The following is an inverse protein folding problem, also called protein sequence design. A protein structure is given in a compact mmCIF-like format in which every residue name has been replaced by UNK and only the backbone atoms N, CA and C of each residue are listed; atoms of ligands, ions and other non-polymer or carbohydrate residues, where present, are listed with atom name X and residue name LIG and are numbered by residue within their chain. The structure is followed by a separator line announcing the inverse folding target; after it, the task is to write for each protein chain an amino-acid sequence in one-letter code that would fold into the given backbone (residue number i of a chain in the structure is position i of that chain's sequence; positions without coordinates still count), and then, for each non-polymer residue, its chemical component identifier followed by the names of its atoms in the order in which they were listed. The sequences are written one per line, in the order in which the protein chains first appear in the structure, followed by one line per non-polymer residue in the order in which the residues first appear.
data_IF_803720190447
#
_entry.id   IF_803720190447
#
_cell.length_a   1.000
_cell.length_b   1.000
_cell.length_c   1.000
_cell.angle_alpha   90.00
_cell.angle_beta   90.00
_cell.angle_gamma   90.00
#
_symmetry.space_group_name_H-M   'P 1'
#
loop_
_entity.id
_entity.type
_entity.pdbx_description
1 polymer ?
#
# COMPACT_ATOMS: atom_id res chain seq x y z
N UNK A 1 25.50 -11.84 7.13
CA UNK A 1 24.42 -12.47 7.15
C UNK A 1 23.75 -12.93 8.06
N UNK A 2 22.75 -12.86 8.27
CA UNK A 2 21.71 -13.27 8.78
C UNK A 2 21.56 -14.96 8.68
N UNK A 3 21.41 -15.50 9.57
CA UNK A 3 21.05 -17.34 9.75
C UNK A 3 19.86 -17.62 9.86
N UNK A 4 19.15 -16.90 10.40
CA UNK A 4 17.47 -17.38 10.38
C UNK A 4 16.42 -15.84 10.88
N UNK A 5 15.69 -16.27 10.49
CA UNK A 5 14.50 -15.05 10.20
C UNK A 5 13.54 -15.37 10.73
N UNK A 6 12.79 -14.83 11.45
CA UNK A 6 11.60 -14.79 11.84
C UNK A 6 10.66 -13.95 11.13
N UNK A 7 9.66 -14.39 10.62
CA UNK A 7 8.57 -14.25 9.72
C UNK A 7 7.39 -13.77 10.61
N UNK A 8 7.51 -12.26 10.83
CA UNK A 8 6.32 -11.78 11.75
C UNK A 8 5.01 -11.33 11.11
N UNK A 9 4.30 -12.74 10.25
CA UNK A 9 3.47 -12.40 9.17
C UNK A 9 2.36 -13.60 9.01
N UNK A 10 1.29 -13.46 7.75
CA UNK A 10 1.03 -14.83 7.64
C UNK A 10 0.45 -14.77 5.97
N UNK A 11 0.23 -15.92 5.66
CA UNK A 11 -0.53 -15.93 4.30
C UNK A 11 0.68 -15.36 2.58
N UNK A 12 -0.24 -14.69 1.59
CA UNK A 12 1.37 -14.57 0.65
C UNK A 12 2.47 -14.11 0.88
N UNK A 13 2.02 -12.86 1.58
CA UNK A 13 3.21 -12.39 2.36
C UNK A 13 4.41 -12.86 3.20
N UNK A 14 3.83 -13.77 3.87
CA UNK A 14 4.56 -14.81 4.76
C UNK A 14 5.30 -15.86 3.81
N UNK A 15 4.69 -16.05 2.91
CA UNK A 15 5.38 -16.76 1.70
C UNK A 15 6.14 -16.73 1.08
N UNK A 16 6.14 -15.22 0.45
CA UNK A 16 7.01 -14.43 -0.19
C UNK A 16 8.46 -14.18 0.22
N UNK A 17 8.57 -13.91 1.71
CA UNK A 17 9.44 -13.39 2.47
C UNK A 17 10.04 -14.36 2.63
N UNK A 18 9.67 -15.94 2.96
CA UNK A 18 10.11 -17.03 2.56
C UNK A 18 11.03 -17.37 1.72
N UNK A 19 10.59 -17.27 0.47
CA UNK A 19 10.79 -17.93 -0.28
C UNK A 19 12.61 -16.96 -0.92
N UNK A 20 12.04 -15.50 -0.78
CA UNK A 20 13.56 -14.57 -0.59
C UNK A 20 15.05 -15.25 0.68
N UNK A 21 14.21 -14.99 1.69
CA UNK A 21 15.26 -16.36 2.37
C UNK A 21 15.93 -17.38 2.02
N UNK A 22 14.96 -18.23 1.66
CA UNK A 22 15.47 -20.07 0.84
C UNK A 22 16.62 -19.23 -0.18
N UNK A 23 16.23 -18.43 -1.18
CA UNK A 23 16.98 -18.44 -2.11
C UNK A 23 18.41 -17.23 -1.71
N UNK A 24 18.39 -16.49 -0.03
CA UNK A 24 19.82 -16.30 0.00
C UNK A 24 20.41 -17.29 1.31
N UNK A 25 19.77 -18.42 1.39
CA UNK A 25 20.32 -19.58 2.21
C UNK A 25 20.03 -19.31 3.44
N UNK A 26 19.25 -18.37 3.58
CA UNK A 26 18.43 -17.86 5.11
C UNK A 26 17.42 -18.92 5.61
N UNK A 27 17.99 -19.16 6.73
CA UNK A 27 16.62 -20.10 7.36
C UNK A 27 15.22 -19.48 7.93
N UNK A 28 14.26 -19.86 8.13
CA UNK A 28 12.95 -19.11 8.33
C UNK A 28 12.38 -20.32 9.50
N UNK A 29 11.83 -19.04 10.17
CA UNK A 29 10.69 -19.34 11.36
C UNK A 29 9.69 -18.33 11.16
N UNK A 30 8.27 -19.56 10.91
CA UNK A 30 7.12 -18.94 10.46
C UNK A 30 6.55 -19.21 11.77
N UNK A 31 5.84 -17.65 12.11
CA UNK A 31 4.57 -18.17 12.96
C UNK A 31 3.16 -17.99 12.20
N UNK A 32 2.21 -18.65 13.64
CA UNK A 32 0.93 -18.62 12.88
C UNK A 32 -0.31 -18.53 14.64
N UNK A 33 -1.23 -18.07 14.24
CA UNK A 33 -2.43 -18.72 14.74
C UNK A 33 -3.03 -20.26 15.06
N UNK A 34 -3.69 -20.36 15.36
CA UNK A 34 -4.55 -21.88 15.19
C UNK A 34 -4.84 -21.88 14.12
N UNK A 35 -5.99 -21.09 13.74
CA UNK A 35 -5.88 -20.97 13.03
C UNK A 35 -4.97 -21.37 11.29
N UNK A 36 -3.95 -20.68 11.18
CA UNK A 36 -3.02 -20.78 10.38
C UNK A 36 -2.07 -21.88 10.43
N UNK A 37 -2.43 -23.48 11.17
CA UNK A 37 -1.85 -23.96 11.23
C UNK A 37 -1.33 -25.14 10.00
N UNK A 38 -2.33 -25.21 9.07
CA UNK A 38 -2.04 -25.89 7.82
C UNK A 38 -1.66 -25.13 6.44
N UNK A 39 -1.31 -23.46 6.94
CA UNK A 39 -1.11 -22.30 6.15
C UNK A 39 0.47 -23.18 5.35
N UNK A 40 0.55 -22.42 4.01
CA UNK A 40 1.70 -22.72 3.07
C UNK A 40 2.77 -22.21 3.63
N UNK A 41 2.81 -20.84 4.50
CA UNK A 41 3.65 -20.38 4.67
C UNK A 41 4.60 -21.04 6.06
N UNK A 42 3.56 -21.86 6.90
CA UNK A 42 3.87 -22.64 7.79
C UNK A 42 4.38 -24.45 7.34
N UNK A 43 4.30 -24.80 6.57
CA UNK A 43 4.60 -25.98 5.81
C UNK A 43 5.88 -25.78 5.44
N UNK A 44 6.19 -24.75 4.56
CA UNK A 44 7.37 -24.50 4.18
C UNK A 44 8.70 -23.92 4.96
N UNK A 45 8.22 -23.24 5.98
CA UNK A 45 9.62 -22.74 7.00
C UNK A 45 10.33 -23.86 7.57
N UNK A 46 11.60 -23.45 7.37
CA UNK A 46 12.27 -24.79 8.42
C UNK A 46 12.13 -24.54 10.28
N UNK A 47 11.51 -23.69 10.96
CA UNK A 47 10.91 -23.87 11.87
C UNK A 47 9.53 -23.20 12.20
N UNK A 48 7.96 -23.77 12.91
CA UNK A 48 7.27 -22.61 13.39
C UNK A 48 6.77 -22.89 14.42
N UNK A 49 6.30 -21.67 14.53
CA UNK A 49 5.85 -21.60 16.29
C UNK A 49 4.63 -21.45 16.78
N UNK A 50 3.09 -22.04 16.89
CA UNK A 50 2.19 -21.12 17.57
C UNK A 50 2.31 -20.37 18.00
N UNK A 51 1.40 -18.80 17.91
CA UNK A 51 1.80 -17.76 18.84
C UNK A 51 0.57 -17.59 19.33
N UNK A 52 -0.78 -18.47 19.15
CA UNK A 52 -2.33 -18.00 20.12
C UNK A 52 -3.49 -18.58 19.19
N UNK A 53 -4.53 -18.12 19.62
CA UNK A 53 -5.48 -18.46 19.12
C UNK A 53 -5.35 -17.72 17.85
N UNK A 54 -7.43 -17.97 16.95
CA UNK A 54 -7.18 -17.13 15.32
C UNK A 54 -7.23 -15.89 15.88
N UNK A 55 -8.32 -15.14 16.99
CA UNK A 55 -7.65 -13.81 16.87
C UNK A 55 -6.74 -12.94 17.06
N UNK A 56 -6.59 -12.02 15.78
CA UNK A 56 -5.56 -11.05 15.76
C UNK A 56 -4.17 -10.49 16.84
N UNK A 57 -5.29 -9.92 17.51
CA UNK A 57 -4.52 -9.32 18.70
C UNK A 57 -4.28 -10.14 19.92
N UNK A 58 -4.22 -11.48 20.04
CA UNK A 58 -4.03 -12.79 20.66
C UNK A 58 -3.01 -13.29 20.30
N UNK A 59 -2.39 -13.29 19.30
CA UNK A 59 -1.65 -13.94 17.70
C UNK A 59 -0.62 -13.07 17.48
N UNK A 60 -1.10 -12.67 16.00
CA UNK A 60 -0.07 -11.74 14.96
C UNK A 60 0.01 -10.32 15.70
N UNK A 61 -0.67 -10.09 16.33
CA UNK A 61 -0.42 -8.75 16.98
C UNK A 61 0.13 -8.24 18.33
N UNK A 62 0.56 -9.76 19.09
CA UNK A 62 0.75 -10.18 20.49
C UNK A 62 2.39 -9.98 20.51
N UNK A 63 2.62 -8.64 20.62
CA UNK A 63 4.41 -8.51 20.53
C UNK A 63 5.08 -10.08 21.80
N UNK A 64 4.72 -10.04 22.66
CA UNK A 64 5.55 -10.47 23.61
C UNK A 64 5.09 -12.15 22.85
N UNK A 65 4.05 -12.65 22.08
CA UNK A 65 4.18 -13.84 21.42
C UNK A 65 5.20 -13.84 20.89
N UNK A 66 5.46 -12.86 19.50
CA UNK A 66 6.00 -12.76 18.76
C UNK A 66 7.83 -12.81 18.71
N UNK A 67 8.49 -12.04 20.61
CA UNK A 67 9.70 -11.97 20.51
C UNK A 67 9.44 -13.38 21.31
N UNK A 68 8.84 -13.70 22.01
CA UNK A 68 8.89 -15.11 22.88
C UNK A 68 9.62 -16.23 21.22
N UNK A 69 8.77 -16.14 20.43
CA UNK A 69 9.11 -16.85 19.43
C UNK A 69 10.22 -17.10 18.88
N UNK A 70 10.76 -15.40 18.49
CA UNK A 70 11.97 -15.57 18.01
C UNK A 70 13.18 -16.23 18.91
N UNK A 71 12.84 -15.83 20.66
CA UNK A 71 14.18 -16.29 21.42
C UNK A 71 13.68 -17.91 21.20
N UNK A 72 13.24 -18.42 21.78
CA UNK A 72 12.57 -19.93 21.66
C UNK A 72 13.50 -20.51 20.19
N UNK A 73 13.42 -19.75 19.00
CA UNK A 73 13.80 -19.87 17.92
C UNK A 73 15.63 -19.99 17.36
N UNK A 74 16.09 -18.63 18.04
CA UNK A 74 17.39 -18.03 17.99
C UNK A 74 17.08 -17.54 16.64
N UNK A 75 16.51 -16.42 16.14
CA UNK A 75 16.20 -16.29 15.20
C UNK A 75 17.27 -14.20 15.33
N UNK A 76 18.06 -14.23 14.20
CA UNK A 76 19.00 -12.64 14.22
C UNK A 76 17.98 -12.16 13.85
N UNK A 77 16.77 -11.53 13.15
CA UNK A 77 15.92 -10.91 12.60
C UNK A 77 14.55 -10.98 12.79
N UNK A 78 13.42 -10.34 12.71
CA UNK A 78 12.33 -10.23 12.58
C UNK A 78 11.77 -9.12 10.88
N UNK A 79 10.89 -9.91 10.41
CA UNK A 79 10.41 -9.62 9.56
C UNK A 79 9.31 -9.36 9.35
N UNK A 80 8.50 -7.72 9.48
CA UNK A 80 6.95 -8.22 9.74
C UNK A 80 6.34 -7.96 8.07
N UNK A 81 6.89 -8.28 7.13
CA UNK A 81 5.54 -8.12 6.36
C UNK A 81 5.16 -6.49 5.87
N UNK A 82 3.79 -7.11 5.78
CA UNK A 82 2.88 -5.50 5.68
C UNK A 82 1.97 -5.88 6.57
N UNK A 83 1.10 -4.63 7.09
CA UNK A 83 -0.09 -4.78 8.32
C UNK A 83 0.76 -5.39 9.72
N UNK A 84 -0.38 -5.62 10.24
CA UNK A 84 -0.11 -6.43 11.48
C UNK A 84 0.50 -5.10 12.38
N UNK A 85 2.22 -6.03 12.56
CA UNK A 85 3.10 -5.23 13.18
C UNK A 85 4.00 -4.21 12.67
N UNK A 86 3.88 -4.15 11.13
CA UNK A 86 4.88 -3.75 10.31
C UNK A 86 4.93 -2.06 10.47
N UNK A 87 4.38 -1.22 11.00
CA UNK A 87 4.21 -0.18 10.68
C UNK A 87 4.33 0.26 12.74
N UNK A 88 4.38 -0.71 13.83
CA UNK A 88 4.52 -0.30 15.15
C UNK A 88 6.09 -0.06 15.44
N UNK A 89 6.29 1.14 15.67
CA UNK A 89 7.47 1.86 16.15
C UNK A 89 7.81 1.06 17.50
N UNK A 90 6.72 1.06 18.68
CA UNK A 90 7.70 0.38 19.66
C UNK A 90 7.57 -1.25 19.74
N UNK A 91 6.67 -1.82 18.81
CA UNK A 91 7.57 -3.29 18.37
C UNK A 91 8.65 -2.99 17.57
N UNK A 92 9.19 -2.40 16.71
CA UNK A 92 10.51 -2.29 16.45
C UNK A 92 11.51 -1.90 17.57
N UNK A 93 10.94 -0.91 18.87
CA UNK A 93 11.83 -0.84 19.79
C UNK A 93 12.32 -2.02 20.37
N UNK A 94 11.39 -2.36 21.05
CA UNK A 94 10.91 -4.14 21.84
C UNK A 94 12.17 -4.88 20.53
N UNK A 95 12.02 -5.15 19.71
CA UNK A 95 12.69 -5.75 18.72
C UNK A 95 14.33 -6.23 18.69
N UNK A 96 14.67 -4.67 18.90
CA UNK A 96 15.92 -3.86 18.87
C UNK A 96 16.50 -3.74 20.18
N UNK A 97 15.74 -3.66 21.37
CA UNK A 97 16.18 -3.85 22.50
C UNK A 97 16.57 -5.65 23.52
N UNK A 98 15.85 -6.51 22.28
CA UNK A 98 15.86 -7.55 22.65
C UNK A 98 16.99 -8.22 21.91
N UNK A 99 17.71 -7.67 21.13
CA UNK A 99 18.97 -8.03 20.30
C UNK A 99 18.71 -8.89 19.25
N UNK A 100 17.57 -8.43 18.60
CA UNK A 100 17.06 -9.05 17.34
C UNK A 100 17.18 -7.63 16.38
N UNK A 101 17.35 -7.86 14.94
CA UNK A 101 17.29 -6.91 14.16
C UNK A 101 15.95 -6.64 13.52
N UNK A 102 15.64 -5.47 13.57
CA UNK A 102 14.31 -5.26 12.78
C UNK A 102 14.30 -5.21 11.37
N UNK A 103 13.88 -5.47 10.70
CA UNK A 103 13.36 -5.72 8.94
C UNK A 103 12.88 -4.48 8.34
N UNK A 104 13.32 -3.41 8.61
CA UNK A 104 12.64 -2.32 8.08
C UNK A 104 13.12 -0.60 8.45
N UNK A 105 12.31 0.22 8.79
CA UNK A 105 12.80 1.56 8.76
C UNK A 105 12.90 1.45 10.56
N UNK A 106 13.91 2.56 11.05
CA UNK A 106 14.19 3.00 12.07
C UNK A 106 12.54 3.35 13.00
N UNK A 107 12.99 2.82 14.20
CA UNK A 107 11.22 3.27 15.37
C UNK A 107 10.87 4.61 15.06
N UNK A 108 11.56 6.04 14.72
CA UNK A 108 11.56 7.13 14.60
C UNK A 108 11.03 7.43 13.60
N UNK A 109 12.05 7.06 12.31
CA UNK A 109 11.35 7.00 10.65
C UNK A 109 9.94 6.21 10.72
N UNK A 110 9.11 5.56 11.79
CA UNK A 110 8.22 4.82 11.67
C UNK A 110 6.87 5.85 12.61
N UNK A 111 7.27 6.29 13.50
CA UNK A 111 6.68 7.58 14.45
C UNK A 111 6.17 8.58 13.25
N UNK A 112 7.36 9.01 13.06
CA UNK A 112 7.83 10.44 12.15
C UNK A 112 6.45 10.56 11.34
N UNK A 113 6.04 9.35 10.05
CA UNK A 113 5.46 9.31 9.19
C UNK A 113 4.07 8.46 9.58
N UNK A 114 4.06 8.08 10.82
CA UNK A 114 3.02 7.47 11.34
C UNK A 114 2.41 8.86 12.07
N UNK A 115 2.59 9.59 12.11
CA UNK A 115 2.11 10.78 12.45
C UNK A 115 1.34 11.82 11.24
N UNK A 116 0.07 11.83 10.92
CA UNK A 116 -0.12 12.37 9.61
C UNK A 116 0.08 14.12 9.32
N UNK A 117 0.09 14.77 10.87
CA UNK A 117 0.29 15.79 10.39
C UNK A 117 1.69 16.65 11.08
N UNK A 118 2.41 15.36 11.33
CA UNK A 118 4.19 16.11 11.19
C UNK A 118 4.91 14.88 10.04
N UNK A 119 4.32 13.67 9.67
CA UNK A 119 4.83 13.54 8.29
C UNK A 119 4.23 14.39 7.40
N UNK A 120 2.70 15.19 7.18
CA UNK A 120 2.95 16.38 5.97
C UNK A 120 3.65 17.64 6.11
N UNK A 121 4.14 18.14 7.80
CA UNK A 121 5.18 19.43 8.20
C UNK A 121 6.33 18.90 7.34
N UNK A 122 7.09 17.32 8.28
CA UNK A 122 8.30 16.81 7.31
C UNK A 122 8.33 16.87 5.85
N UNK A 123 7.07 16.51 5.08
CA UNK A 123 7.44 16.66 3.82
C UNK A 123 7.01 18.15 3.06
N UNK A 124 7.02 18.78 3.54
CA UNK A 124 6.43 20.25 3.69
C UNK A 124 7.90 20.74 3.54
N UNK A 125 8.86 20.61 4.86
CA UNK A 125 9.99 21.03 4.92
C UNK A 125 11.38 20.77 4.12
N UNK A 126 10.86 19.29 3.59
CA UNK A 126 11.65 18.86 3.01
C UNK A 126 11.69 18.87 1.44
N UNK A 127 10.60 19.97 1.29
CA UNK A 127 10.57 20.50 -0.43
C UNK A 127 9.08 19.63 -1.08
N UNK A 128 9.22 18.28 -0.25
CA UNK A 128 8.07 17.51 -0.89
C UNK A 128 6.22 17.99 -0.82
N UNK A 129 5.57 18.27 -2.45
CA UNK A 129 4.36 19.20 -2.42
C UNK A 129 3.44 18.29 -1.51
N UNK A 130 3.08 19.70 -1.01
CA UNK A 130 1.99 19.00 -0.20
C UNK A 130 0.43 19.63 -0.48
N UNK A 131 -0.92 19.42 -0.24
CA UNK A 131 -2.37 19.72 -0.73
C UNK A 131 -1.84 21.49 -0.09
N UNK A 132 -2.33 22.63 -1.32
CA UNK A 132 -2.31 23.90 -0.51
C UNK A 132 -3.68 23.94 0.38
N UNK A 133 -2.77 24.43 1.30
CA UNK A 133 -3.91 24.79 2.75
C UNK A 133 -3.74 25.74 3.22
N UNK A 134 -4.91 26.00 4.09
CA UNK A 134 -4.61 27.20 5.16
C UNK A 134 -3.78 27.05 6.25
N UNK A 135 -3.14 28.03 6.11
CA UNK A 135 -1.90 27.83 8.09
C UNK A 135 -2.68 27.72 9.25
N UNK A 136 -2.82 26.37 9.86
CA UNK A 136 -3.78 26.29 10.42
C UNK A 136 -5.60 26.63 10.28
N UNK A 137 -5.85 27.05 11.44
CA UNK A 137 -7.52 27.29 11.53
C UNK A 137 -8.32 28.30 10.61
N UNK A 138 -9.36 28.71 10.26
CA UNK A 138 -9.50 29.47 9.56
C UNK A 138 -10.36 30.22 10.26
N UNK A 139 -10.37 31.49 10.78
CA UNK A 139 -10.72 31.99 11.94
C UNK A 139 -12.26 32.39 11.40
N UNK A 140 -12.36 33.32 9.99
CA UNK A 140 -13.61 33.84 9.71
C UNK A 140 -13.80 33.65 7.80
N UNK A 141 -14.67 33.91 7.47
CA UNK A 141 -15.13 33.96 6.08
C UNK A 141 -14.13 34.66 5.03
N UNK A 142 -13.73 35.84 5.92
CA UNK A 142 -12.68 36.76 5.21
C UNK A 142 -11.53 36.02 4.86
N UNK A 143 -11.00 35.51 5.81
CA UNK A 143 -9.87 34.21 5.71
C UNK A 143 -10.12 33.44 4.81
N UNK A 144 -11.52 32.89 4.78
CA UNK A 144 -11.45 32.20 4.02
C UNK A 144 -11.54 32.06 2.11
N UNK A 145 -12.29 33.16 2.17
CA UNK A 145 -12.23 34.02 0.55
C UNK A 145 -11.01 34.30 -0.13
N UNK A 146 -10.35 34.94 0.90
CA UNK A 146 -8.87 35.17 0.76
C UNK A 146 -7.92 33.80 0.12
N UNK A 147 -8.05 32.89 0.60
CA UNK A 147 -7.11 31.34 0.91
C UNK A 147 -7.91 30.79 -0.50
N UNK A 148 -9.16 30.97 -0.47
CA UNK A 148 -9.84 30.28 -2.14
C UNK A 148 -9.54 31.01 -3.28
N UNK A 149 -9.60 32.21 -3.14
CA UNK A 149 -8.84 32.76 -4.27
C UNK A 149 -7.47 32.96 -4.69
N UNK A 150 -6.90 32.83 -3.68
CA UNK A 150 -5.17 32.17 -3.87
C UNK A 150 -4.90 31.11 -4.45
N UNK A 151 -5.48 29.82 -3.95
CA UNK A 151 -5.37 28.41 -4.28
C UNK A 151 -6.40 28.17 -5.62
N UNK A 152 -7.05 28.87 -5.97
CA UNK A 152 -8.12 28.68 -7.05
C UNK A 152 -9.06 27.52 -6.31
N UNK A 153 -10.68 27.87 -6.72
CA UNK A 153 -11.26 27.14 -6.56
C UNK A 153 -11.47 25.56 -7.71
N UNK A 154 -12.06 24.37 -7.32
CA UNK A 154 -12.63 24.29 -6.16
C UNK A 154 -11.67 24.04 -4.71
N UNK A 155 -12.52 24.49 -3.49
CA UNK A 155 -11.96 23.95 -2.24
C UNK A 155 -12.74 23.52 -1.67
N UNK A 156 -12.37 22.98 -0.41
CA UNK A 156 -12.55 22.16 0.61
C UNK A 156 -12.35 22.46 1.82
N UNK A 157 -13.53 22.64 2.71
CA UNK A 157 -13.93 23.57 3.96
C UNK A 157 -13.69 22.01 5.01
N UNK A 158 -12.83 21.88 5.94
CA UNK A 158 -13.17 20.30 7.03
C UNK A 158 -12.49 21.39 8.35
N UNK A 159 -13.93 20.37 9.16
CA UNK A 159 -13.59 20.38 10.16
C UNK A 159 -11.52 20.32 11.28
N UNK A 160 -11.47 20.84 12.31
CA UNK A 160 -10.24 20.75 12.80
C UNK A 160 -10.36 19.08 13.70
N UNK A 161 -11.18 18.87 13.98
CA UNK A 161 -11.36 18.30 15.18
C UNK A 161 -11.99 16.80 13.71
N UNK A 162 -12.06 16.69 12.54
CA UNK A 162 -12.86 15.75 12.15
C UNK A 162 -12.03 14.13 11.63
N UNK A 163 -12.63 13.75 11.05
CA UNK A 163 -12.49 12.26 10.28
C UNK A 163 -13.59 11.58 9.72
N UNK A 164 -13.24 10.56 8.93
CA UNK A 164 -14.81 10.11 8.81
C UNK A 164 -15.29 10.48 7.59
N UNK A 165 -14.71 11.94 6.67
CA UNK A 165 -15.52 12.35 6.09
C UNK A 165 -17.04 13.55 6.29
N UNK A 166 -17.28 13.43 7.67
CA UNK A 166 -17.92 15.05 8.37
C UNK A 166 -17.06 15.71 8.69
N UNK A 167 -18.05 16.74 8.32
CA UNK A 167 -17.69 18.46 8.70
C UNK A 167 -16.49 18.88 7.33
N UNK A 168 -17.15 18.01 6.38
CA UNK A 168 -16.58 18.67 5.30
C UNK A 168 -17.53 19.10 3.75
N UNK A 169 -16.83 20.00 3.54
CA UNK A 169 -18.30 21.04 2.54
C UNK A 169 -17.00 21.47 1.37
N UNK A 170 -17.78 21.11 0.41
CA UNK A 170 -16.89 21.78 -1.09
C UNK A 170 -17.61 23.37 -1.37
N UNK A 171 -16.39 24.31 -1.95
CA UNK A 171 -17.56 25.35 -2.59
C UNK A 171 -16.36 25.05 -3.69
N UNK A 172 -17.55 25.41 -4.82
CA UNK A 172 -17.28 24.96 -6.03
C UNK A 172 -16.76 26.23 -6.88
N UNK A 173 -17.17 27.75 -6.13
CA UNK A 173 -17.10 28.70 -6.71
C UNK A 173 -17.02 29.58 -5.52
N UNK A 174 -16.53 31.16 -5.37
CA UNK A 174 -17.16 32.18 -4.45
C UNK A 174 -18.04 32.52 -4.22
N UNK A 175 -18.82 32.01 -5.33
CA UNK A 175 -20.81 32.31 -4.49
C UNK A 175 -21.01 30.88 -3.86
N UNK A 176 -19.72 30.17 -3.74
CA UNK A 176 -20.76 28.97 -2.50
C UNK A 176 -20.06 29.27 -1.63
N UNK A 177 -19.16 30.23 -1.25
CA UNK A 177 -17.87 29.34 0.08
C UNK A 177 -18.63 30.09 1.42
N UNK A 178 -19.65 31.00 1.22
CA UNK A 178 -20.03 31.36 2.67
C UNK A 178 -21.25 30.03 3.10
N UNK A 179 -21.95 29.83 2.19
CA UNK A 179 -22.88 29.01 2.53
C UNK A 179 -21.82 27.62 3.13
N UNK A 180 -20.86 27.20 1.94
CA UNK A 180 -19.70 25.98 2.70
C UNK A 180 -19.31 26.17 3.60
N UNK A 181 -18.95 27.30 4.10
CA UNK A 181 -18.09 27.66 5.34
C UNK A 181 -18.99 27.61 6.89
N UNK A 182 -20.22 28.08 6.83
CA UNK A 182 -21.00 28.21 7.52
C UNK A 182 -21.38 26.47 7.81
N UNK A 183 -21.98 25.76 6.66
CA UNK A 183 -21.97 24.42 6.65
C UNK A 183 -21.51 23.66 7.57
N UNK A 184 -19.99 23.61 7.20
CA UNK A 184 -18.83 22.88 7.77
C UNK A 184 -18.45 23.04 9.09
N UNK A 185 -18.46 24.27 9.67
CA UNK A 185 -18.52 24.91 11.18
C UNK A 185 -19.81 24.26 11.86
N UNK A 186 -21.09 24.35 11.34
CA UNK A 186 -22.37 23.98 12.19
C UNK A 186 -22.15 22.30 12.37
N UNK A 187 -21.52 21.67 10.91
CA UNK A 187 -21.40 20.10 11.27
C UNK A 187 -20.25 19.90 12.28
N UNK A 188 -19.64 20.64 12.01
CA UNK A 188 -18.26 20.34 13.08
C UNK A 188 -18.72 20.53 14.82
N UNK A 189 -19.36 21.25 14.81
CA UNK A 189 -19.82 21.88 16.17
C UNK A 189 -20.87 20.71 16.40
N UNK A 190 -21.66 20.34 16.10
CA UNK A 190 -22.65 19.70 16.29
C UNK A 190 -22.47 17.62 16.36
N UNK A 191 -20.95 17.83 15.21
CA UNK A 191 -20.47 16.20 15.23
C UNK A 191 -19.03 16.18 16.38
N UNK A 192 -18.53 16.88 16.58
CA UNK A 192 -17.16 17.09 17.40
C UNK A 192 -17.19 17.82 18.50
N UNK A 193 -18.15 18.84 19.05
CA UNK A 193 -18.09 20.15 19.64
C UNK A 193 -17.16 21.18 19.35
N UNK A 194 -16.41 21.36 18.87
CA UNK A 194 -15.59 22.18 17.83
C UNK A 194 -16.19 22.61 16.54
N UNK A 195 -16.12 24.69 16.42
CA UNK A 195 -16.44 24.51 14.79
C UNK A 195 -15.19 25.13 14.15
N UNK A 196 -14.53 24.58 14.63
CA UNK A 196 -13.20 24.99 14.01
C UNK A 196 -13.06 24.56 13.02
N UNK A 197 -12.17 25.52 11.62
CA UNK A 197 -12.39 24.54 10.58
C UNK A 197 -11.48 24.80 9.66
N UNK A 198 -10.48 24.47 8.82
CA UNK A 198 -9.44 24.39 8.16
C UNK A 198 -9.71 24.51 6.54
N UNK A 199 -9.09 25.29 5.42
CA UNK A 199 -9.68 25.08 3.78
C UNK A 199 -8.02 24.47 2.97
N UNK A 200 -8.63 23.57 2.42
CA UNK A 200 -7.55 23.19 1.39
C UNK A 200 -8.12 23.42 -0.07
N UNK A 201 -7.21 23.37 -1.27
CA UNK A 201 -7.80 22.99 -2.65
C UNK A 201 -8.15 21.66 -2.90
N UNK A 202 -9.47 21.72 -3.21
CA UNK A 202 -10.03 20.29 -3.43
C UNK A 202 -9.81 19.75 -5.08
N UNK A 203 -9.32 18.41 -4.36
CA UNK A 203 -9.07 17.92 -6.02
C UNK A 203 -9.71 16.89 -6.86
N UNK A 204 -10.35 17.65 -7.77
CA UNK A 204 -11.61 16.77 -8.51
C UNK A 204 -11.67 15.28 -8.99
N UNK A 205 -10.59 15.16 -9.27
CA UNK A 205 -10.19 14.11 -9.98
C UNK A 205 -8.90 13.67 -10.08
N UNK A 206 -8.42 13.20 -8.95
CA UNK A 206 -7.07 12.89 -8.48
C UNK A 206 -6.63 11.95 -8.92
N UNK A 207 -5.57 11.35 -9.57
CA UNK A 207 -4.71 9.80 -9.71
C UNK A 207 -4.51 9.51 -7.86
N UNK A 208 -4.13 8.49 -7.74
CA UNK A 208 -3.61 8.17 -6.78
C UNK A 208 -1.99 7.64 -7.55
N UNK A 209 -0.76 7.98 -7.13
CA UNK A 209 0.37 7.74 -7.41
C UNK A 209 1.39 7.68 -5.98
N UNK A 210 2.42 6.70 -6.15
CA UNK A 210 3.20 6.65 -5.18
C UNK A 210 4.75 6.51 -5.42
N UNK A 211 5.30 6.14 -4.95
CA UNK A 211 6.82 6.28 -5.15
C UNK A 211 7.06 5.33 -4.30
N UNK A 212 7.91 4.22 -5.03
CA UNK A 212 8.76 3.23 -4.88
C UNK A 212 10.19 3.81 -4.04
N UNK A 213 10.62 3.76 -2.70
CA UNK A 213 11.99 4.14 -2.26
C UNK A 213 12.56 2.84 -1.72
N UNK A 214 13.97 2.65 -1.60
CA UNK A 214 14.82 2.38 -0.52
C UNK A 214 15.99 2.97 -0.40
N UNK A 215 16.56 2.96 1.31
CA UNK A 215 17.62 3.77 1.45
C UNK A 215 18.26 3.02 2.75
N UNK A 216 19.80 3.26 2.72
CA UNK A 216 20.62 2.43 3.38
C UNK A 216 20.65 3.12 4.64
N UNK A 217 20.37 4.33 4.79
CA UNK A 217 20.41 5.17 6.57
C UNK A 217 21.64 5.71 6.87
N UNK A 218 22.44 6.11 5.73
CA UNK A 218 23.88 6.74 5.76
C UNK A 218 23.21 7.96 4.20
N UNK A 219 22.24 8.27 4.14
CA UNK A 219 21.98 9.25 3.14
C UNK A 219 22.30 8.47 1.75
N UNK A 220 22.29 7.57 1.05
CA UNK A 220 21.82 7.03 0.04
C UNK A 220 20.61 6.94 0.02
N UNK A 221 19.77 7.11 -1.34
CA UNK A 221 18.57 6.69 -1.27
C UNK A 221 18.17 6.62 -2.97
N UNK A 222 17.47 5.12 -3.48
CA UNK A 222 16.95 5.12 -4.64
C UNK A 222 15.35 5.14 -4.60
N UNK A 223 14.98 5.80 -5.81
CA UNK A 223 13.28 5.26 -6.28
C UNK A 223 13.58 4.22 -7.25
N UNK A 224 12.51 3.67 -7.30
CA UNK A 224 11.98 2.66 -8.35
C UNK A 224 10.96 3.00 -9.08
N UNK A 225 10.85 3.63 -9.32
CA UNK A 225 9.60 3.98 -10.25
C UNK A 225 8.44 4.29 -9.36
N UNK A 226 7.03 4.71 -9.93
CA UNK A 226 5.84 5.06 -9.81
C UNK A 226 4.97 3.89 -10.01
N UNK A 227 4.17 3.60 -8.85
CA UNK A 227 3.14 2.57 -9.08
C UNK A 227 1.70 4.01 -9.08
N UNK A 228 0.23 3.67 -10.10
CA UNK A 228 -0.58 4.01 -9.86
C UNK A 228 -1.62 3.01 -9.30
N UNK A 229 -2.20 3.01 -8.39
CA UNK A 229 -3.00 2.77 -7.46
C UNK A 229 -4.21 3.50 -7.01
N UNK A 230 -4.81 4.29 -8.76
CA UNK A 230 -6.32 5.26 -8.50
C UNK A 230 -7.38 3.65 -8.70
N UNK A 231 -7.29 2.85 -8.72
CA UNK A 231 -8.37 2.11 -8.95
C UNK A 231 -8.62 1.38 -7.20
N UNK A 232 -9.45 2.09 -6.96
CA UNK A 232 -9.90 2.24 -5.01
C UNK A 232 -11.57 1.69 -5.20
N UNK A 233 -11.87 0.98 -4.01
CA UNK A 233 -13.11 0.99 -3.64
C UNK A 233 -13.02 1.17 -2.25
N UNK A 234 -13.46 2.18 -1.41
CA UNK A 234 -13.78 2.58 0.22
C UNK A 234 -11.99 2.82 0.16
N UNK A 235 -11.65 3.30 0.04
CA UNK A 235 -10.00 3.65 -0.53
C UNK A 235 -8.83 2.09 0.05
N UNK A 236 -9.67 1.04 -0.52
CA UNK A 236 -9.11 -0.29 -0.53
C UNK A 236 -8.34 -0.27 -2.08
N UNK A 237 -6.63 -0.66 -2.53
CA UNK A 237 -6.56 -0.85 -3.83
C UNK A 237 -7.03 -1.67 -4.50
N UNK A 238 -7.55 -2.14 -5.64
CA UNK A 238 -8.46 -2.93 -6.05
C UNK A 238 -7.19 -3.67 -7.71
N UNK A 239 -6.50 -2.25 -8.01
CA UNK A 239 -6.16 -2.98 -9.21
C UNK A 239 -4.69 -1.54 -8.97
N UNK A 240 -3.60 -2.08 -9.33
CA UNK A 240 -2.27 -1.15 -9.35
C UNK A 240 -1.58 -1.38 -10.34
N UNK A 241 -0.61 -0.24 -11.46
CA UNK A 241 0.18 -0.29 -12.13
C UNK A 241 1.20 -0.19 -11.94
N UNK A 242 2.20 -0.41 -12.68
CA UNK A 242 4.05 -0.16 -13.02
C UNK A 242 3.87 0.33 -14.11
N UNK A 243 4.43 2.24 -14.15
CA UNK A 243 4.34 2.98 -15.05
C UNK A 243 3.19 3.47 -14.98
N UNK A 244 2.14 4.36 -14.61
CA UNK A 244 0.70 5.20 -14.68
C UNK A 244 0.68 5.62 -16.19
N UNK A 245 -0.41 5.01 -16.58
CA UNK A 245 -0.69 5.51 -18.37
C UNK A 245 -0.70 7.34 -18.12
N UNK A 246 -1.12 8.29 -16.61
CA UNK A 246 -1.44 9.62 -16.56
C UNK A 246 -0.15 10.28 -16.55
N UNK A 247 1.23 9.48 -16.23
CA UNK A 247 2.19 10.40 -16.17
C UNK A 247 3.67 10.35 -17.47
N UNK A 248 3.93 11.18 -17.95
CA UNK A 248 4.89 11.49 -18.80
C UNK A 248 6.69 10.81 -18.49
N UNK A 249 7.48 10.99 -19.28
CA UNK A 249 8.82 10.45 -18.46
C UNK A 249 9.35 11.83 -17.59
N UNK A 250 8.92 13.39 -17.45
CA UNK A 250 9.37 14.01 -17.08
C UNK A 250 8.70 14.03 -15.60
N UNK A 251 7.66 14.16 -15.67
CA UNK A 251 6.96 13.65 -14.09
C UNK A 251 7.42 12.59 -13.79
N UNK A 252 7.62 11.61 -13.91
CA UNK A 252 8.24 10.32 -13.51
C UNK A 252 9.43 10.68 -12.81
N UNK A 253 10.52 11.80 -13.60
CA UNK A 253 12.18 11.60 -13.13
C UNK A 253 11.87 13.04 -12.12
N UNK A 254 10.79 13.95 -12.13
CA UNK A 254 10.41 15.10 -10.93
C UNK A 254 10.62 14.81 -9.72
N UNK A 255 9.11 13.62 -9.70
CA UNK A 255 8.60 13.26 -8.50
C UNK A 255 9.81 11.96 -7.52
N UNK A 256 10.41 11.51 -8.47
CA UNK A 256 11.58 10.59 -7.85
C UNK A 256 12.61 11.60 -7.59
N UNK A 257 13.21 12.51 -8.06
CA UNK A 257 13.99 13.69 -7.54
C UNK A 257 13.70 13.93 -6.43
N UNK A 258 12.45 14.85 -6.26
CA UNK A 258 12.00 15.38 -5.18
C UNK A 258 12.15 14.41 -3.98
N UNK A 259 11.27 12.96 -4.48
CA UNK A 259 11.41 12.14 -3.07
C UNK A 259 12.42 11.51 -2.66
N UNK A 260 13.29 11.50 -3.47
CA UNK A 260 15.27 10.85 -3.09
C UNK A 260 16.01 12.08 -2.36
N UNK A 261 15.41 13.19 -2.56
CA UNK A 261 16.00 14.18 -2.17
C UNK A 261 16.24 14.56 -0.18
N UNK A 262 14.67 14.53 -0.62
CA UNK A 262 14.10 14.46 0.86
C UNK A 262 14.17 13.54 2.01
N UNK A 263 14.41 12.28 1.49
CA UNK A 263 14.55 10.93 2.17
C UNK A 263 16.34 10.75 2.10
N UNK A 264 17.20 11.32 1.83
CA UNK A 264 18.48 11.09 1.52
C UNK A 264 19.05 12.29 3.00
N UNK A 265 17.62 13.60 3.27
CA UNK A 265 18.18 14.45 3.93
C UNK A 265 17.53 13.78 5.66
N UNK A 266 16.80 12.70 5.50
CA UNK A 266 16.29 12.08 6.46
C UNK A 266 16.98 11.01 6.71
N UNK A 267 17.76 10.78 6.25
CA UNK A 267 18.83 9.59 6.32
C UNK A 267 17.80 8.17 5.91
N UNK A 268 16.85 7.80 5.52
CA UNK A 268 16.00 6.77 5.49
C UNK A 268 16.54 5.75 5.25
N UNK A 269 16.35 4.96 6.24
CA UNK A 269 16.44 3.36 5.84
C UNK A 269 15.16 2.37 5.60
N UNK A 270 15.83 1.57 4.63
CA UNK A 270 14.92 0.49 4.80
C UNK A 270 14.05 0.93 3.31
N UNK A 271 12.74 -0.11 2.87
CA UNK A 271 11.93 0.30 1.89
C UNK A 271 10.31 0.67 2.46
N UNK A 272 10.26 2.10 1.82
CA UNK A 272 9.15 2.71 2.19
C UNK A 272 8.52 3.57 0.68
N UNK A 273 7.41 3.47 0.43
CA UNK A 273 6.40 4.30 -0.56
C UNK A 273 5.65 5.55 -0.18
N UNK A 274 6.03 6.53 -0.92
CA UNK A 274 5.92 7.63 -0.65
C UNK A 274 4.42 7.87 -1.36
N UNK A 275 3.31 8.36 -1.04
CA UNK A 275 1.94 8.15 -1.73
C UNK A 275 1.54 10.06 -1.89
N UNK A 276 1.22 9.96 -3.65
CA UNK A 276 0.58 10.91 -3.84
C UNK A 276 -0.67 11.32 -4.43
N UNK A 277 -1.74 11.85 -4.35
CA UNK A 277 -2.62 12.68 -5.07
C UNK A 277 -1.76 13.41 -6.34
N UNK A 278 -2.00 12.67 -7.68
CA UNK A 278 -1.96 13.62 -9.02
C UNK A 278 -2.68 13.82 -9.24
N UNK A 279 -2.89 15.79 -9.84
CA UNK A 279 -4.26 16.18 -10.83
C UNK A 279 -3.40 17.31 -11.73
N UNK A 280 -3.69 17.13 -13.04
CA UNK A 280 -3.28 18.61 -13.76
C UNK A 280 -1.73 18.74 -13.76
N UNK A 281 -0.94 17.60 -13.30
CA UNK A 281 0.59 17.78 -13.61
C UNK A 281 1.19 18.17 -12.73
N UNK A 282 0.45 17.74 -11.23
CA UNK A 282 1.24 18.30 -9.97
C UNK A 282 0.73 17.23 -8.97
N UNK A 283 1.62 17.04 -8.29
CA UNK A 283 1.95 16.15 -7.17
C UNK A 283 1.50 16.43 -5.31
N UNK A 284 0.78 16.16 -4.76
CA UNK A 284 0.50 16.38 -3.54
C UNK A 284 0.54 15.20 -2.79
N UNK A 285 1.40 15.17 -1.94
CA UNK A 285 1.76 14.60 -0.62
C UNK A 285 0.64 13.85 0.46
N UNK A 286 0.22 12.74 0.37
CA UNK A 286 -0.86 11.91 1.28
C UNK A 286 -0.57 11.64 2.68
N UNK A 287 1.07 10.86 2.17
CA UNK A 287 1.14 10.04 3.27
C UNK A 287 2.82 9.30 2.86
N UNK A 288 3.64 8.27 4.03
CA UNK A 288 4.70 7.95 3.51
C UNK A 288 4.31 6.28 4.05
N UNK A 289 4.24 5.28 3.45
CA UNK A 289 4.17 3.79 4.16
C UNK A 289 5.72 3.52 4.56
N UNK A 290 5.87 3.19 6.09
CA UNK A 290 6.97 2.74 6.27
C UNK A 290 7.62 1.02 6.18
N UNK A 291 7.11 0.89 5.04
CA UNK A 291 6.64 -0.50 4.83
C UNK A 291 6.99 -1.44 3.08
N UNK A 292 6.90 -2.39 3.09
CA UNK A 292 6.27 -3.36 2.37
C UNK A 292 5.40 -3.00 1.89
N UNK A 293 5.12 -2.62 0.36
CA UNK A 293 3.25 -2.32 0.01
C UNK A 293 3.02 -3.96 -0.71
N UNK A 294 1.71 -4.26 -0.80
CA UNK A 294 0.71 -5.39 -0.86
C UNK A 294 1.35 -5.36 -2.92
N UNK A 295 1.68 -4.07 -3.32
CA UNK A 295 1.82 -4.35 -4.93
C UNK A 295 3.21 -4.06 -5.29
N UNK A 296 3.81 -4.37 -4.00
CA UNK A 296 5.60 -4.17 -4.70
C UNK A 296 5.77 -5.33 -5.35
N UNK A 297 5.27 -6.02 -6.21
CA UNK A 297 5.31 -6.98 -6.99
C UNK A 297 5.16 -6.47 -8.36
N UNK A 298 4.55 -5.37 -9.05
CA UNK A 298 4.55 -4.38 -10.26
C UNK A 298 5.61 -3.93 -10.50
N UNK A 299 6.61 -3.44 -9.39
CA UNK A 299 7.90 -2.10 -9.28
C UNK A 299 8.84 -3.59 -9.70
N UNK A 300 8.75 -4.80 -9.22
CA UNK A 300 9.49 -5.80 -9.09
C UNK A 300 9.85 -6.74 -10.73
N UNK A 301 8.50 -6.41 -11.13
CA UNK A 301 8.42 -7.18 -12.50
C UNK A 301 8.84 -6.04 -13.67
N UNK A 302 8.63 -4.50 -13.01
CA UNK A 302 9.46 -3.47 -14.45
C UNK A 302 10.80 -3.17 -14.13
N UNK A 303 11.41 -3.34 -12.93
CA UNK A 303 13.13 -3.04 -12.79
C UNK A 303 14.06 -4.54 -12.36
N UNK A 304 13.10 -5.54 -12.31
CA UNK A 304 13.98 -6.97 -12.37
C UNK A 304 14.89 -6.93 -10.32
N UNK A 305 14.16 -5.99 -9.96
CA UNK A 305 14.93 -5.83 -8.13
C UNK A 305 13.91 -6.55 -7.41
N UNK A 306 14.66 -7.77 -6.63
CA UNK A 306 14.09 -8.35 -6.08
C UNK A 306 13.82 -7.14 -4.61
N UNK A 307 13.29 -6.41 -4.14
CA UNK A 307 12.69 -5.33 -3.03
C UNK A 307 12.56 -6.57 -1.77
N UNK A 308 12.46 -7.30 -1.43
CA UNK A 308 12.15 -8.08 0.03
C UNK A 308 13.84 -8.46 0.19
N UNK A 309 14.28 -8.99 -1.00
CA UNK A 309 16.01 -9.21 -0.67
C UNK A 309 16.42 -8.25 -0.50
N UNK A 310 16.22 -7.23 -1.02
CA UNK A 310 17.06 -5.90 -0.72
C UNK A 310 16.51 -5.82 0.41
N UNK A 311 15.18 -5.52 1.10
CA UNK A 311 15.11 -5.37 2.61
C UNK A 311 16.03 -5.93 3.51
N UNK A 312 16.52 -7.13 3.16
CA UNK A 312 16.94 -8.22 3.93
C UNK A 312 18.53 -7.78 3.96
N UNK A 313 19.31 -7.33 3.06
CA UNK A 313 20.56 -7.16 3.08
C UNK A 313 20.84 -5.44 3.19
N UNK A 314 19.95 -5.06 3.07
CA UNK A 314 19.92 -3.25 3.95
C UNK A 314 20.07 -3.54 5.33
N UNK A 315 18.32 -4.62 5.90
CA UNK A 315 18.59 -4.78 7.33
C UNK A 315 19.99 -5.24 8.12
N UNK A 316 20.62 -6.45 7.16
CA UNK A 316 22.11 -6.60 7.69
C UNK A 316 23.26 -6.02 7.51
N UNK A 317 22.92 -4.70 7.42
CA UNK A 317 24.00 -3.53 7.17
C UNK A 317 24.82 -3.22 5.85
N UNK A 318 24.35 -4.26 4.48
CA UNK A 318 24.43 -4.13 3.55
C UNK A 318 24.68 -2.32 2.91
N UNK A 319 25.09 -1.97 1.88
CA UNK A 319 24.77 -0.77 1.18
C UNK A 319 23.63 -1.48 -0.03
N UNK A 320 23.11 -0.31 -0.67
CA UNK A 320 21.98 -0.24 -1.82
C UNK A 320 23.31 -1.12 -2.45
N UNK A 321 22.24 -1.83 -3.85
CA UNK A 321 22.94 -3.25 -4.29
C UNK A 321 22.87 -2.03 -5.92
N UNK A 322 22.38 -1.39 -6.02
CA UNK A 322 22.34 -0.37 -7.13
C UNK A 322 22.32 0.68 -6.81
N UNK A 323 23.03 1.41 -8.45
CA UNK A 323 22.50 3.16 -8.46
C UNK A 323 21.62 3.51 -8.86
N UNK A 324 20.49 4.84 -8.56
CA UNK A 324 19.40 5.69 -9.36
C UNK A 324 20.48 5.14 -10.89
N UNK A 325 21.79 5.65 -11.31
CA UNK A 325 21.88 6.07 -12.68
C UNK A 325 21.97 4.64 -13.52
N UNK A 326 21.67 3.47 -12.24
CA UNK A 326 22.16 2.23 -12.83
C UNK A 326 20.80 1.38 -13.76
N UNK A 327 19.38 2.01 -13.15
CA UNK A 327 18.10 1.44 -12.84
C UNK A 327 17.14 1.67 -14.43
N UNK A 328 17.29 0.49 -15.03
CA UNK A 328 16.24 0.76 -15.95
C UNK A 328 14.97 -0.01 -15.70
N UNK A 329 14.05 0.43 -16.53
CA UNK A 329 12.18 0.74 -16.57
C UNK A 329 11.78 -0.17 -17.83
N UNK A 330 11.73 -1.62 -17.64
CA UNK A 330 10.78 -2.44 -18.67
C UNK A 330 9.85 -2.44 -18.88
N UNK A 331 9.40 -2.14 -19.91
CA UNK A 331 7.76 -2.66 -19.76
C UNK A 331 6.90 -2.02 -19.35
N UNK A 332 5.72 -2.78 -19.03
CA UNK A 332 4.39 -2.31 -18.11
C UNK A 332 4.41 -3.63 -17.08
N UNK A 333 4.01 -2.99 -16.06
CA UNK A 333 3.35 -4.87 -15.07
C UNK A 333 1.83 -3.96 -14.62
N UNK A 334 1.06 -4.86 -14.65
CA UNK A 334 -0.82 -5.11 -13.64
C UNK A 334 -0.35 -5.67 -12.69
N UNK A 335 -0.92 -5.70 -11.24
CA UNK A 335 -1.57 -6.40 -10.29
C UNK A 335 -2.68 -6.09 -10.47
N UNK A 336 -3.61 -7.75 -9.69
CA UNK A 336 -4.75 -7.55 -9.69
C UNK A 336 -4.98 -8.32 -8.08
N UNK A 337 -5.73 -7.89 -7.16
CA UNK A 337 -6.15 -8.07 -5.95
C UNK A 337 -7.18 -9.07 -5.77
N UNK A 338 -6.41 -10.27 -5.77
CA UNK A 338 -7.63 -11.45 -5.38
C UNK A 338 -8.11 -12.32 -4.51
N UNK A 339 -9.13 -11.48 -3.94
CA UNK A 339 -9.97 -11.52 -2.68
C UNK A 339 -10.74 -12.89 -2.56
N UNK A 340 -10.82 -13.54 -1.54
CA UNK A 340 -12.23 -14.22 -1.17
C UNK A 340 -13.32 -13.54 -0.65
N UNK A 341 -14.01 -13.15 -2.02
CA UNK A 341 -15.24 -12.06 -1.71
C UNK A 341 -16.24 -12.19 -2.70
N UNK A 342 -17.41 -11.85 -2.55
CA UNK A 342 -18.59 -12.20 -3.76
C UNK A 342 -17.94 -10.86 -4.36
N UNK A 343 -18.05 -11.08 -5.93
CA UNK A 343 -17.27 -9.95 -6.89
C UNK A 343 -18.47 -9.12 -6.86
N UNK A 344 -19.67 -9.31 -6.00
CA UNK A 344 -20.74 -7.77 -6.67
C UNK A 344 -20.92 -7.07 -4.99
N UNK A 345 -21.20 -8.21 -4.13
CA UNK A 345 -21.26 -7.70 -3.11
C UNK A 345 -20.23 -7.10 -2.42
N UNK A 346 -19.16 -7.36 -2.28
CA UNK A 346 -17.95 -7.75 -1.83
C UNK A 346 -17.51 -8.27 -0.33
N UNK A 347 -19.08 -9.32 0.06
CA UNK A 347 -19.05 -10.02 1.16
C UNK A 347 -17.95 -10.79 1.60
N UNK A 348 -16.82 -11.25 2.43
CA UNK A 348 -16.05 -12.07 2.48
C UNK A 348 -16.89 -13.80 2.33
N UNK A 349 -16.20 -14.63 1.52
CA UNK A 349 -16.39 -15.56 1.13
C UNK A 349 -15.14 -16.78 1.88
N UNK A 350 -15.05 -16.85 3.20
CA UNK A 350 -14.21 -17.83 3.73
C UNK A 350 -14.87 -19.35 3.56
N UNK A 351 -13.74 -20.15 3.07
CA UNK A 351 -14.47 -21.40 2.78
C UNK A 351 -13.12 -22.50 2.43
N UNK A 352 -13.25 -23.38 1.57
CA UNK A 352 -12.41 -24.65 1.51
C UNK A 352 -12.18 -24.40 0.68
N UNK A 353 -11.11 -24.28 0.17
CA UNK A 353 -10.65 -23.88 -1.49
C UNK A 353 -10.61 -25.32 -2.20
N UNK A 354 -11.52 -25.91 -3.49
CA UNK A 354 -11.56 -27.23 -3.72
C UNK A 354 -10.85 -27.46 -4.86
N UNK A 355 -10.65 -26.37 -5.73
CA UNK A 355 -9.46 -26.32 -6.87
C UNK A 355 -8.61 -25.26 -7.02
N UNK A 356 -7.71 -25.13 -7.30
CA UNK A 356 -6.71 -24.26 -7.25
C UNK A 356 -5.54 -24.47 -8.72
N UNK A 357 -6.04 -23.59 -9.68
CA UNK A 357 -5.20 -23.33 -10.91
C UNK A 357 -4.59 -22.03 -11.18
N UNK A 358 -3.80 -21.74 -10.73
CA UNK A 358 -3.23 -20.45 -11.01
C UNK A 358 -2.56 -20.60 -12.61
N UNK A 359 -2.49 -19.45 -13.34
CA UNK A 359 -2.62 -19.24 -14.30
C UNK A 359 -0.58 -18.95 -14.65
N UNK A 360 -0.28 -19.19 -15.99
CA UNK A 360 1.15 -19.94 -16.10
C UNK A 360 1.48 -18.92 -17.32
N UNK A 361 2.88 -18.88 -18.06
CA UNK A 361 3.59 -18.42 -19.20
C UNK A 361 4.11 -17.41 -18.90
N UNK A 362 4.91 -16.29 -19.81
CA UNK A 362 5.70 -15.77 -19.81
C UNK A 362 4.94 -14.56 -19.32
N UNK A 363 5.94 -14.04 -18.08
CA UNK A 363 5.41 -12.60 -18.12
C UNK A 363 4.43 -12.36 -17.15
N UNK A 364 4.15 -14.18 -16.40
CA UNK A 364 2.74 -14.15 -15.25
C UNK A 364 3.05 -14.60 -14.37
N UNK A 365 2.58 -13.94 -13.04
CA UNK A 365 3.50 -14.08 -12.05
C UNK A 365 1.91 -14.09 -10.87
N UNK A 366 2.18 -15.50 -9.90
CA UNK A 366 1.06 -15.33 -9.18
C UNK A 366 1.63 -15.37 -7.53
N UNK A 367 1.22 -14.38 -6.92
CA UNK A 367 1.91 -14.29 -5.18
C UNK A 367 0.45 -14.90 -4.97
N UNK A 368 0.71 -15.99 -3.94
CA UNK A 368 -0.30 -16.66 -2.98
C UNK A 368 0.11 -17.80 -2.22
N UNK A 369 -0.28 -18.12 -1.24
CA UNK A 369 -0.08 -19.05 -0.47
C UNK A 369 -1.55 -20.29 -0.61
N UNK A 370 -2.23 -20.12 -1.32
CA UNK A 370 -3.60 -20.93 -1.33
C UNK A 370 -2.91 -22.34 -2.39
N UNK A 371 -3.84 -23.58 -2.04
CA UNK A 371 -3.64 -24.98 -2.43
C UNK A 371 -4.97 -25.82 -2.28
N UNK A 372 -4.90 -26.43 -3.19
CA UNK A 372 -6.48 -27.25 -3.45
C UNK A 372 -6.45 -28.35 -1.59
N UNK A 373 -7.64 -28.42 -1.12
CA UNK A 373 -7.80 -28.27 0.21
C UNK A 373 -7.67 -27.26 0.94
N UNK A 374 -7.15 -25.85 1.17
CA UNK A 374 -6.60 -25.47 2.19
C UNK A 374 -8.31 -24.43 2.77
N UNK A 375 -8.29 -24.03 3.87
CA UNK A 375 -8.94 -23.23 4.68
C UNK A 375 -9.17 -21.67 4.21
N UNK A 376 -9.45 -21.40 4.24
CA UNK A 376 -9.07 -19.95 4.10
C UNK A 376 -10.03 -19.25 5.47
N UNK A 377 -9.07 -19.15 6.22
CA UNK A 377 -9.71 -18.50 8.13
C UNK A 377 -10.69 -17.26 7.78
N UNK A 378 -11.64 -17.09 8.48
CA UNK A 378 -12.57 -16.05 8.55
C UNK A 378 -12.07 -14.67 9.41
N UNK A 379 -10.96 -14.71 10.12
CA UNK A 379 -10.16 -14.24 11.07
C UNK A 379 -9.61 -13.06 10.23
N UNK A 380 -9.08 -13.04 9.48
CA UNK A 380 -8.16 -12.23 8.72
C UNK A 380 -8.41 -11.19 7.57
N UNK A 381 -7.96 -10.72 6.84
CA UNK A 381 -8.36 -10.11 5.19
C UNK A 381 -8.25 -11.06 4.50
N UNK A 382 -9.44 -10.70 3.19
CA UNK A 382 -9.55 -11.39 2.38
C UNK A 382 -9.07 -11.53 0.78
N UNK A 383 -7.59 -10.73 1.35
CA UNK A 383 -6.96 -11.25 0.46
C UNK A 383 -6.56 -12.83 0.34
N UNK A 384 -6.27 -13.33 -0.95
CA UNK A 384 -5.72 -14.63 -0.97
C UNK A 384 -4.52 -14.78 -1.98
N UNK A 385 -4.75 -14.11 -3.22
CA UNK A 385 -3.68 -13.67 -3.98
C UNK A 385 -3.41 -12.77 -4.46
N UNK A 386 -2.11 -12.93 -5.23
CA UNK A 386 -2.00 -11.74 -6.60
C UNK A 386 -1.76 -12.24 -7.78
N UNK A 387 -2.43 -11.75 -8.85
CA UNK A 387 -1.87 -11.71 -10.25
C UNK A 387 -1.50 -10.91 -10.66
N UNK A 388 -0.08 -10.80 -11.10
CA UNK A 388 0.81 -9.83 -11.69
C UNK A 388 0.82 -10.40 -12.86
N UNK A 389 1.40 -9.55 -14.06
CA UNK A 389 1.22 -9.44 -15.56
C UNK A 389 2.49 -8.54 -15.50
N UNK A 390 3.39 -8.81 -16.56
CA UNK A 390 4.32 -8.05 -17.43
C UNK A 390 4.45 -8.03 -18.54
N UNK A 391 4.47 -6.99 -19.53
CA UNK A 391 4.66 -6.99 -21.25
C UNK A 391 5.74 -5.77 -21.31
N UNK A 392 5.79 -5.83 -22.66
CA UNK A 392 6.74 -4.71 -22.91
C UNK A 392 6.05 -3.30 -23.44
N UNK A 393 4.71 -3.13 -23.28
CA UNK A 393 3.83 -2.34 -23.22
C UNK A 393 2.41 -2.39 -22.53
N UNK A 394 1.73 -1.44 -21.93
CA UNK A 394 0.12 -1.66 -21.30
C UNK A 394 -0.46 -2.60 -22.55
N UNK A 395 -0.47 -2.65 -23.70
CA UNK A 395 -1.40 -3.43 -24.09
C UNK A 395 -1.04 -4.65 -24.58
N UNK A 396 0.29 -5.11 -24.21
CA UNK A 396 0.35 -6.36 -24.64
C UNK A 396 0.22 -7.24 -22.62
N UNK A 397 0.54 -6.20 -21.59
CA UNK A 397 -0.34 -6.62 -20.60
C UNK A 397 -1.79 -6.84 -20.00
N UNK A 398 -2.38 -6.04 -20.73
CA UNK A 398 -3.90 -6.05 -20.69
C UNK A 398 -3.99 -6.90 -21.34
N UNK A 399 -3.41 -7.63 -22.86
CA UNK A 399 -3.81 -8.79 -23.53
C UNK A 399 -3.38 -10.17 -22.68
N UNK A 400 -2.09 -10.34 -21.97
CA UNK A 400 -1.68 -11.10 -20.81
C UNK A 400 -2.85 -11.06 -19.50
N UNK A 401 -2.98 -9.96 -19.20
CA UNK A 401 -4.01 -10.11 -18.26
C UNK A 401 -5.40 -10.73 -18.57
N UNK A 402 -6.19 -10.84 -19.73
CA UNK A 402 -7.19 -11.16 -20.03
C UNK A 402 -6.96 -12.79 -20.20
N UNK A 403 -6.07 -13.05 -20.81
CA UNK A 403 -5.95 -14.37 -20.70
C UNK A 403 -5.53 -15.08 -19.52
N UNK A 404 -4.86 -14.41 -18.65
CA UNK A 404 -4.41 -14.88 -17.24
C UNK A 404 -5.79 -15.33 -16.35
N UNK A 405 -6.74 -14.39 -16.18
CA UNK A 405 -7.66 -14.00 -15.53
C UNK A 405 -9.21 -15.26 -16.05
N UNK A 406 -8.88 -15.39 -17.68
CA UNK A 406 -9.57 -16.83 -17.72
C UNK A 406 -9.37 -18.03 -17.94
N UNK A 407 -7.79 -18.08 -17.59
CA UNK A 407 -7.57 -19.19 -16.92
C UNK A 407 -7.31 -19.89 -15.65
N UNK A 408 -7.20 -18.30 -14.72
CA UNK A 408 -7.28 -18.60 -13.29
C UNK A 408 -8.58 -19.32 -12.30
N UNK A 409 -8.61 -20.48 -11.64
CA UNK A 409 -9.23 -21.12 -11.25
C UNK A 409 -8.92 -20.97 -9.63
N UNK A 410 -10.30 -21.24 -9.10
CA UNK A 410 -10.08 -21.03 -7.88
C UNK A 410 -11.74 -21.42 -7.43
N UNK A 411 -11.56 -22.92 -6.77
CA UNK A 411 -12.92 -23.45 -6.52
C UNK A 411 -13.04 -23.71 -4.77
N UNK A 412 -14.79 -23.65 -5.00
CA UNK A 412 -15.29 -23.91 -3.68
C UNK A 412 -15.54 -22.41 -2.98
N UNK A 413 -15.02 -21.26 -3.16
CA UNK A 413 -15.19 -20.32 -2.92
C UNK A 413 -15.69 -19.08 -3.93
N UNK A 414 -16.24 -17.55 -4.03
CA UNK A 414 -16.44 -16.90 -4.46
C UNK A 414 -15.09 -16.17 -4.31
N UNK A 415 -15.09 -15.24 -5.77
CA UNK A 415 -13.62 -14.24 -5.65
C UNK A 415 -14.06 -12.99 -6.45
N UNK A 416 -12.94 -12.08 -6.09
CA UNK A 416 -13.23 -11.14 -7.31
C UNK A 416 -12.39 -11.10 -8.78
N UNK A 417 -12.13 -12.46 -9.06
CA UNK A 417 -11.53 -12.52 -10.92
C UNK A 417 -12.85 -12.30 -11.56
N UNK A 418 -14.13 -12.49 -11.23
CA UNK A 418 -15.47 -11.92 -12.25
C UNK A 418 -15.14 -10.05 -12.24
N UNK A 419 -15.04 -9.19 -10.96
CA UNK A 419 -14.83 -8.60 -11.03
C UNK A 419 -13.97 -7.46 -12.07
N UNK A 420 -12.66 -8.24 -12.11
CA UNK A 420 -11.67 -7.89 -12.17
C UNK A 420 -11.46 -8.13 -14.23
N UNK A 421 -12.02 -9.36 -14.75
CA UNK A 421 -12.98 -9.47 -15.84
C UNK A 421 -13.55 -8.75 -16.65
N UNK A 422 -14.46 -8.28 -15.91
CA UNK A 422 -15.33 -6.76 -16.16
C UNK A 422 -14.39 -5.52 -16.16
N UNK A 423 -14.07 -4.96 -15.56
CA UNK A 423 -12.96 -3.97 -15.59
C UNK A 423 -11.73 -3.77 -16.24
N UNK A 424 -10.82 -4.63 -16.91
CA UNK A 424 -10.10 -4.74 -17.90
C UNK A 424 -10.68 -4.31 -19.46
N UNK A 425 -11.88 -5.09 -19.42
CA UNK A 425 -12.83 -4.89 -20.49
C UNK A 425 -13.20 -3.64 -20.68
N UNK A 426 -13.44 -2.55 -19.88
CA UNK A 426 -14.03 -1.24 -20.04
C UNK A 426 -13.15 -0.06 -20.90
N UNK A 427 -13.70 -0.08 -21.73
CA UNK A 427 -12.60 1.38 -22.42
C UNK A 427 -12.46 2.08 -21.76
N UNK A 428 -12.61 2.70 -20.46
CA UNK A 428 -12.17 3.81 -19.59
C UNK A 428 -10.54 3.42 -19.31
N UNK A 429 -10.64 2.04 -18.67
CA UNK A 429 -9.63 1.51 -18.45
C UNK A 429 -8.50 1.14 -18.99
N UNK A 430 -9.34 0.62 -20.02
CA UNK A 430 -8.25 0.08 -21.45
C UNK A 430 -7.68 1.42 -22.06
N UNK A 431 -8.11 2.25 -21.94
CA UNK A 431 -7.93 4.09 -22.38
C UNK A 431 -6.82 5.52 -21.72
N UNK A 432 -6.83 4.25 -20.34
CA UNK A 432 -6.52 4.85 -19.09
C UNK A 432 -7.23 5.96 -18.26
N UNK A 433 -8.25 6.29 -18.73
CA UNK A 433 -9.22 7.42 -18.15
C UNK A 433 -9.82 7.02 -16.94
N UNK A 434 -9.93 6.40 -15.69
CA UNK A 434 -9.87 6.50 -14.80
C UNK A 434 -9.02 7.35 -13.52
N UNK A 435 -9.73 7.96 -12.50
CA UNK A 435 -9.06 8.30 -11.03
C UNK A 435 -9.77 7.70 -9.68
N UNK A 436 -9.18 7.83 -8.79
CA UNK A 436 -9.46 7.43 -7.41
C UNK A 436 -11.00 7.27 -7.14
N UNK A 437 -12.00 8.25 -8.36
CA UNK A 437 -13.61 8.28 -8.01
C UNK A 437 -14.06 7.02 -9.32
N UNK A 438 -13.10 6.86 -9.88
CA UNK A 438 -13.79 5.86 -11.40
C UNK A 438 -14.70 4.65 -10.78
N UNK A 439 -13.81 4.03 -9.94
CA UNK A 439 -13.96 2.30 -9.86
C UNK A 439 -15.74 3.05 -8.53
N UNK A 440 -16.00 3.74 -7.87
CA UNK A 440 -17.24 3.40 -7.22
C UNK A 440 -18.38 3.96 -8.38
N UNK A 441 -18.02 4.85 -8.90
CA UNK A 441 -19.04 5.05 -9.83
C UNK A 441 -19.39 4.71 -10.79
N UNK A 442 -18.63 3.54 -11.77
CA UNK A 442 -18.84 2.48 -12.77
C UNK A 442 -19.49 1.52 -12.12
N UNK A 443 -19.06 1.00 -10.44
CA UNK A 443 -19.82 -0.02 -9.83
C UNK A 443 -21.70 0.23 -9.89
N UNK A 444 -21.65 2.19 -9.37
CA UNK A 444 -22.76 1.98 -8.54
C UNK A 444 -24.10 2.31 -10.41
N UNK A 445 -23.05 2.53 -11.47
CA UNK A 445 -23.99 2.45 -13.08
C UNK A 445 -24.14 1.37 -13.71
N UNK A 446 -23.24 0.76 -13.54
CA UNK A 446 -23.11 -1.39 -13.80
C UNK A 446 -23.67 -2.19 -13.08
N UNK A 447 -24.58 -2.20 -11.95
CA UNK A 447 -24.36 -3.26 -11.07
C UNK A 447 -24.38 -4.32 -12.11
N UNK A 448 -23.91 -5.18 -10.41
CA UNK A 448 -23.81 -6.91 -11.55
C UNK A 448 -25.28 -7.56 -11.49
N UNK A 449 -25.74 -8.22 -12.34
CA UNK A 449 -26.52 -9.01 -11.76
C UNK A 449 -26.24 -10.25 -10.77
N UNK A 450 -26.94 -10.28 -9.89
CA UNK A 450 -26.66 -11.42 -8.84
C UNK A 450 -27.06 -13.00 -9.50
#
# INVERSE_FOLDING_TARGET
MFDKILIANRGEIALRIHRACKEMGIKTVAIHSTADSDAMHVRLADESVCIGPPSATQSYLNMPAVISAAEITGADAIHPGYGFLSENARFAEIVNEHGFTFIGPTPEHIRLMGDKIKARETAKELGIPVVPGSDGMVEDLAAARKFAREAGYPVLIKAAAGGGGRGMKVAESEAHIEEAFYAARQEAKAAFGDDSVYIEKYLQFPRHIEVQVMGDGEGHVIHLGERDCSLQRRHQKVLEEAGSPALNARDRERIGKVVTKALSKLKYLGVGTVEFLYENGEFYFIEMNTRLQVEHPVTEMITGIDIVREQIRIANGAPLSIKQSDLEYTGHAIECRINAENPVTFRPTPGRVTDFHPPGGLGVRVDSALYAGYRIPPYYDSLIAKLIVHGRNRNECLMRLKRALEEFVIGGIETTIPLHQRLISNPDFVNGNYNIKWLEAYLKEHPAEE
#
